data_IF_930878741567
#
_entry.id   IF_930878741567
#
_cell.length_a   1.000
_cell.length_b   1.000
_cell.length_c   1.000
_cell.angle_alpha   90.00
_cell.angle_beta   90.00
_cell.angle_gamma   90.00
#
_symmetry.space_group_name_H-M   'P 1'
#
loop_
_entity.id
_entity.type
_entity.pdbx_description
1 polymer ?
#
# COMPACT_ATOMS: atom_id res chain seq x y z
N UNK A 1 -18.00 10.59 -9.91
CA UNK A 1 -16.56 10.18 -11.23
C UNK A 1 -15.41 9.25 -10.60
N UNK A 2 -15.28 8.52 -11.51
CA UNK A 2 -14.47 7.25 -10.69
C UNK A 2 -12.50 8.26 -11.52
N UNK A 3 -11.65 7.95 -10.75
CA UNK A 3 -10.24 8.61 -10.94
C UNK A 3 -9.42 8.71 -10.37
N UNK A 4 -8.01 9.13 -10.59
CA UNK A 4 -7.06 8.86 -9.64
C UNK A 4 -6.37 10.35 -9.37
N UNK A 5 -6.55 10.67 -8.26
CA UNK A 5 -4.92 11.84 -7.99
C UNK A 5 -3.70 11.16 -7.71
N UNK A 6 -2.53 11.68 -8.57
CA UNK A 6 -1.36 11.25 -8.07
C UNK A 6 -0.85 12.29 -8.56
N UNK A 7 0.80 12.35 -7.27
CA UNK A 7 2.05 12.91 -7.34
C UNK A 7 3.25 12.34 -8.32
N UNK A 8 3.85 12.96 -8.73
CA UNK A 8 5.03 12.79 -9.91
C UNK A 8 5.95 13.77 -9.36
N UNK A 9 6.47 13.19 -8.71
CA UNK A 9 7.94 14.36 -8.31
C UNK A 9 6.77 15.60 -7.30
N UNK A 10 7.05 16.83 -7.96
CA UNK A 10 6.32 18.22 -7.37
C UNK A 10 4.96 18.34 -8.38
N UNK A 11 4.81 17.64 -9.33
CA UNK A 11 3.18 17.51 -9.96
C UNK A 11 2.29 16.96 -9.71
N UNK A 12 0.92 17.20 -8.96
CA UNK A 12 -0.38 16.92 -8.83
C UNK A 12 -0.40 16.65 -10.40
N UNK A 13 -1.59 15.61 -10.64
CA UNK A 13 -2.01 14.92 -11.60
C UNK A 13 -2.98 14.44 -11.44
N UNK A 14 -3.98 15.00 -11.92
CA UNK A 14 -6.05 14.21 -11.90
C UNK A 14 -6.17 13.54 -13.19
N UNK A 15 -6.16 12.33 -13.38
CA UNK A 15 -6.78 10.87 -14.21
C UNK A 15 -8.44 11.26 -14.37
N UNK A 16 -9.03 11.27 -14.67
CA UNK A 16 -10.32 10.91 -15.14
C UNK A 16 -10.56 9.73 -16.08
N UNK A 17 -11.31 8.40 -15.17
CA UNK A 17 -11.18 7.22 -16.00
C UNK A 17 -12.47 6.30 -15.32
N UNK A 18 -13.45 5.89 -16.41
CA UNK A 18 -14.41 5.27 -16.10
C UNK A 18 -14.20 3.90 -15.01
N UNK A 19 -12.91 3.42 -14.55
CA UNK A 19 -12.93 2.68 -13.57
C UNK A 19 -10.74 2.61 -13.12
N UNK A 20 -10.82 2.39 -11.87
CA UNK A 20 -9.33 2.75 -11.37
C UNK A 20 -9.33 0.91 -11.43
N UNK A 21 -7.81 0.79 -11.41
CA UNK A 21 -7.59 -0.51 -10.75
C UNK A 21 -5.60 -0.40 -10.29
N UNK A 22 -6.16 -0.64 -9.07
CA UNK A 22 -4.85 -0.76 -7.75
C UNK A 22 -4.01 -2.13 -7.89
N UNK A 23 -2.73 -1.74 -8.73
CA UNK A 23 -1.80 -3.00 -8.75
C UNK A 23 -0.92 -2.96 -7.88
N UNK A 24 -0.42 -2.17 -7.11
CA UNK A 24 0.82 -1.84 -6.44
C UNK A 24 1.41 -2.88 -5.38
N UNK A 25 1.42 -4.16 -5.85
CA UNK A 25 1.73 -4.92 -4.52
C UNK A 25 1.61 -4.97 -3.69
N UNK A 26 2.13 -5.54 -2.81
CA UNK A 26 2.25 -5.95 -1.10
C UNK A 26 2.96 -4.45 0.06
N UNK A 27 2.90 -5.05 0.97
CA UNK A 27 3.76 -4.71 2.36
C UNK A 27 4.93 -4.66 2.95
N UNK A 28 4.98 -6.18 2.38
CA UNK A 28 6.81 -6.66 2.68
C UNK A 28 7.98 -5.88 2.68
N UNK A 29 7.88 -5.00 2.44
CA UNK A 29 9.23 -3.50 2.89
C UNK A 29 8.74 -3.12 4.25
N UNK A 30 7.40 -3.01 4.60
CA UNK A 30 7.01 -1.96 5.65
C UNK A 30 6.64 -2.76 7.15
N UNK A 31 7.62 -2.50 7.88
CA UNK A 31 7.76 -3.77 9.47
C UNK A 31 6.69 -3.16 9.98
N UNK A 32 6.19 -1.54 10.04
CA UNK A 32 5.24 -1.24 10.48
C UNK A 32 3.80 -2.12 10.11
N UNK A 33 3.58 -2.07 9.18
CA UNK A 33 2.18 -2.60 8.70
C UNK A 33 2.66 -4.28 8.66
N UNK A 34 3.42 -4.78 8.34
CA UNK A 34 3.49 -6.29 9.00
C UNK A 34 2.97 -6.13 10.49
N UNK A 35 3.90 -5.72 11.48
CA UNK A 35 3.63 -5.90 12.99
C UNK A 35 1.77 -5.53 13.32
N UNK A 36 1.43 -4.66 12.27
CA UNK A 36 -0.07 -4.40 12.54
C UNK A 36 -1.08 -5.49 12.54
N UNK A 37 -0.50 -6.25 10.88
CA UNK A 37 -1.16 -7.49 10.56
C UNK A 37 -0.92 -8.68 10.60
N UNK A 38 0.24 -8.71 12.02
CA UNK A 38 1.03 -9.95 11.94
C UNK A 38 0.36 -11.19 12.80
N UNK A 39 -0.15 -12.57 12.74
CA UNK A 39 -0.67 -13.06 13.31
C UNK A 39 0.21 -14.47 13.50
N UNK A 40 0.92 -14.73 12.91
CA UNK A 40 2.17 -15.77 13.05
C UNK A 40 3.31 -15.62 13.73
N UNK A 41 3.91 -14.39 13.79
CA UNK A 41 5.49 -14.49 14.49
C UNK A 41 4.97 -13.68 15.90
N UNK A 42 5.45 -14.42 16.71
CA UNK A 42 5.83 -13.46 18.21
C UNK A 42 6.28 -12.32 18.10
N UNK A 43 7.19 -11.84 17.32
CA UNK A 43 7.50 -10.20 17.51
C UNK A 43 7.94 -10.45 15.67
N UNK A 44 7.59 -9.09 15.41
CA UNK A 44 8.46 -8.42 13.97
C UNK A 44 9.17 -7.25 14.41
N UNK A 45 10.87 -7.36 14.82
CA UNK A 45 11.43 -6.48 14.84
C UNK A 45 12.19 -5.77 14.03
N UNK A 46 12.27 -3.96 14.34
CA UNK A 46 11.73 -2.93 13.15
C UNK A 46 12.94 -2.81 12.48
N UNK A 47 14.13 -3.93 12.38
CA UNK A 47 15.17 -3.51 10.96
C UNK A 47 15.09 -4.99 10.44
N UNK A 48 13.87 -6.08 10.92
CA UNK A 48 13.83 -7.45 9.89
C UNK A 48 13.91 -7.17 8.48
N UNK A 49 14.85 -7.85 7.83
CA UNK A 49 15.25 -7.19 6.82
C UNK A 49 14.37 -7.95 5.29
N UNK A 50 14.42 -7.62 4.10
CA UNK A 50 13.69 -8.11 3.55
C UNK A 50 14.01 -8.32 1.80
N UNK A 51 13.51 -9.86 0.84
CA UNK A 51 14.17 -9.51 -0.29
C UNK A 51 13.32 -8.23 -1.36
N UNK A 52 12.51 -7.98 -1.03
CA UNK A 52 11.49 -7.26 -2.06
C UNK A 52 12.00 -5.81 -1.84
N UNK A 53 11.70 -5.47 -2.94
CA UNK A 53 12.19 -3.96 -3.36
C UNK A 53 11.50 -3.02 -2.45
N UNK A 54 11.82 -1.97 -2.37
CA UNK A 54 11.72 -1.01 -1.38
C UNK A 54 10.76 -0.25 -1.31
N UNK A 55 10.33 -0.52 -2.66
CA UNK A 55 9.10 0.05 -2.65
C UNK A 55 7.18 -0.30 -2.44
N UNK A 56 7.97 -1.89 -1.73
CA UNK A 56 6.68 -2.76 -1.41
C UNK A 56 6.30 -2.12 -0.43
N UNK A 57 5.43 -0.83 0.05
CA UNK A 57 5.30 -0.68 1.25
C UNK A 57 3.99 -0.46 1.64
N UNK A 58 2.96 -1.41 1.07
CA UNK A 58 1.62 -1.39 0.71
C UNK A 58 0.77 -0.28 1.01
N UNK A 59 1.13 1.00 -0.15
CA UNK A 59 0.26 2.46 -0.44
C UNK A 59 -0.93 2.01 -1.21
N UNK A 60 -0.80 1.10 -1.84
CA UNK A 60 -2.44 0.90 -2.45
C UNK A 60 -3.75 0.09 -1.44
N UNK A 61 -3.06 -0.40 -0.25
CA UNK A 61 -3.41 -1.21 0.94
C UNK A 61 -4.37 0.12 0.99
N UNK A 62 -3.68 0.96 1.15
CA UNK A 62 -3.80 2.64 2.21
C UNK A 62 -5.30 2.98 1.32
N UNK A 63 -4.71 3.73 -0.13
CA UNK A 63 -5.23 3.98 -1.23
C UNK A 63 -6.81 3.48 -1.14
N UNK A 64 -6.79 1.60 -0.71
CA UNK A 64 -8.21 1.22 -1.40
C UNK A 64 -8.78 1.31 0.30
N UNK A 65 -8.54 1.30 1.44
CA UNK A 65 -9.20 1.77 2.51
C UNK A 65 -9.82 3.54 2.55
N UNK A 66 -8.70 3.91 2.30
CA UNK A 66 -9.33 5.82 2.63
C UNK A 66 -10.72 5.55 1.17
N UNK A 67 -10.82 4.70 0.30
CA UNK A 67 -11.76 4.62 -1.04
C UNK A 67 -13.19 3.66 -0.58
N UNK A 68 -12.90 3.08 1.08
CA UNK A 68 -13.94 2.75 1.57
C UNK A 68 -13.53 0.65 1.40
N UNK A 69 -12.62 0.66 0.90
CA UNK A 69 -12.28 -1.17 0.85
C UNK A 69 -11.90 -1.70 2.18
N UNK A 70 -11.98 -3.04 2.16
CA UNK A 70 -11.96 -3.84 3.25
C UNK A 70 -10.65 -4.25 3.07
N UNK A 71 -9.65 -5.22 4.00
CA UNK A 71 -8.83 -5.54 3.85
C UNK A 71 -9.40 -7.25 4.42
N UNK A 72 -8.75 -8.60 3.74
CA UNK A 72 -8.95 -9.74 3.93
C UNK A 72 -7.78 -10.50 4.09
N UNK A 73 -7.52 -11.49 4.89
CA UNK A 73 -6.03 -11.86 5.59
C UNK A 73 -6.32 -13.50 5.28
#
# INVERSE_FOLDING_TARGET
MVGVEAQNTDQRVIVRAGAVVLASGGFGANTKMLQKYNTYWAEIVDDTTTPNSRAIQGDGITLGLQAGAVVVG
#
